data_IF_855569323611
#
_entry.id   IF_855569323611
#
_cell.length_a   1.000
_cell.length_b   1.000
_cell.length_c   1.000
_cell.angle_alpha   90.00
_cell.angle_beta   90.00
_cell.angle_gamma   90.00
#
_symmetry.space_group_name_H-M   'P 1'
#
loop_
_entity.id
_entity.type
_entity.pdbx_description
1 polymer ?
#
# COMPACT_ATOMS: atom_id res chain seq x y z
N UNK A 1 -13.23 -9.47 6.23
CA UNK A 1 -11.91 -9.90 6.79
C UNK A 1 -11.71 -8.81 8.15
N UNK A 2 -10.69 -10.49 9.03
CA UNK A 2 -10.16 -9.47 9.95
C UNK A 2 -8.84 -8.20 10.25
N UNK A 3 -8.66 -7.36 10.99
CA UNK A 3 -8.03 -7.12 11.25
C UNK A 3 -6.55 -7.40 11.55
N UNK A 4 -6.33 -8.40 11.86
CA UNK A 4 -5.06 -9.09 12.16
C UNK A 4 -4.94 -9.73 10.73
N UNK A 5 -5.85 -10.11 10.17
CA UNK A 5 -5.72 -10.95 8.56
C UNK A 5 -5.38 -10.22 7.62
N UNK A 6 -5.85 -9.12 7.24
CA UNK A 6 -5.43 -7.82 6.73
C UNK A 6 -3.85 -7.18 7.13
N UNK A 7 -3.33 -7.52 8.60
CA UNK A 7 -2.05 -6.53 8.58
C UNK A 7 -1.00 -7.56 8.23
N UNK A 8 -1.29 -8.97 8.33
CA UNK A 8 -0.12 -9.39 7.96
C UNK A 8 -0.32 -10.11 6.42
N UNK A 9 -1.84 -10.30 5.86
CA UNK A 9 -1.29 -10.43 4.36
C UNK A 9 -1.52 -9.51 3.12
N UNK A 10 -2.61 -8.13 3.65
CA UNK A 10 -2.16 -6.97 3.02
C UNK A 10 -0.98 -6.80 2.45
N UNK A 11 0.27 -6.29 3.08
CA UNK A 11 1.47 -5.84 2.78
C UNK A 11 1.83 -6.70 1.78
N UNK A 12 2.09 -8.23 2.16
CA UNK A 12 2.32 -9.10 1.11
C UNK A 12 1.94 -9.56 0.11
N UNK A 13 0.76 -9.71 -0.17
CA UNK A 13 -0.17 -9.68 -1.69
C UNK A 13 -0.29 -8.12 -2.43
N UNK A 14 0.45 -6.78 -1.39
CA UNK A 14 0.02 -6.09 -2.92
C UNK A 14 0.90 -5.62 -2.87
N UNK A 15 0.99 -5.42 -4.21
CA UNK A 15 2.38 -4.17 -4.79
C UNK A 15 2.10 -2.93 -4.91
N UNK A 16 2.85 -2.27 -4.83
CA UNK A 16 2.58 -0.53 -5.23
C UNK A 16 3.60 0.17 -5.47
N UNK A 17 4.11 0.90 -6.50
CA UNK A 17 4.51 1.56 -7.44
C UNK A 17 4.38 2.73 -8.67
N UNK A 18 5.38 3.00 -9.42
CA UNK A 18 5.32 4.17 -10.11
C UNK A 18 3.97 2.78 -11.60
N UNK A 19 2.82 3.78 -11.79
CA UNK A 19 2.01 3.21 -12.68
C UNK A 19 2.66 2.54 -14.30
N UNK A 20 3.73 3.30 -14.49
CA UNK A 20 4.61 2.30 -15.64
C UNK A 20 4.89 1.16 -15.70
N UNK A 21 5.51 1.08 -13.70
CA UNK A 21 6.30 -0.13 -13.72
C UNK A 21 5.42 -1.42 -12.90
N UNK A 22 4.09 -0.63 -12.55
CA UNK A 22 3.48 -1.55 -12.32
C UNK A 22 2.88 -3.39 -12.61
N UNK A 23 2.98 -3.07 -14.03
CA UNK A 23 2.91 -4.74 -14.92
C UNK A 23 4.19 -5.29 -14.25
N UNK A 24 5.50 -4.69 -14.86
CA UNK A 24 6.59 -5.29 -14.87
C UNK A 24 6.72 -5.86 -13.15
N UNK A 25 5.68 -5.32 -12.26
CA UNK A 25 6.22 -5.66 -10.86
C UNK A 25 5.54 -6.77 -10.84
N UNK A 26 4.57 -6.42 -10.98
CA UNK A 26 3.25 -7.79 -11.18
C UNK A 26 3.54 -8.78 -12.22
N UNK A 27 4.15 -9.29 -12.82
CA UNK A 27 4.14 -10.37 -14.28
C UNK A 27 5.90 -10.92 -13.75
N UNK A 28 6.43 -9.77 -13.55
CA UNK A 28 8.01 -10.34 -13.15
C UNK A 28 8.01 -10.90 -11.72
N UNK A 29 6.80 -10.63 -10.86
CA UNK A 29 7.35 -10.59 -9.16
C UNK A 29 8.10 -10.23 -8.61
N UNK A 30 8.43 -9.02 -9.35
CA UNK A 30 9.21 -8.09 -8.62
C UNK A 30 8.85 -7.47 -7.33
N UNK A 31 9.68 -7.01 -6.52
CA UNK A 31 9.23 -6.23 -5.32
C UNK A 31 8.43 -4.71 -5.73
N UNK A 32 7.54 -4.27 -5.30
CA UNK A 32 7.15 -2.93 -4.96
C UNK A 32 7.13 -2.02 -3.82
N UNK A 33 6.92 -1.13 -3.92
CA UNK A 33 7.43 -0.33 -2.66
C UNK A 33 6.53 -0.40 -1.20
N UNK A 34 7.32 -1.66 -0.35
CA UNK A 34 6.67 -1.67 1.01
C UNK A 34 5.60 -1.10 1.47
N UNK A 35 4.64 -1.79 2.13
CA UNK A 35 3.64 -1.56 3.12
C UNK A 35 3.99 -2.02 4.31
N UNK A 36 4.05 -0.90 5.09
CA UNK A 36 4.20 -1.26 6.77
C UNK A 36 3.02 -0.96 7.50
N UNK A 37 2.78 -2.02 8.51
CA UNK A 37 1.35 -2.16 9.30
C UNK A 37 1.78 -1.13 10.34
N UNK A 38 0.78 -0.28 10.74
CA UNK A 38 0.61 0.30 12.09
C UNK A 38 -0.08 -0.12 13.07
N UNK A 39 0.42 -0.46 14.56
CA UNK A 39 -0.31 -0.90 15.11
C UNK A 39 -1.62 0.25 15.61
N UNK A 40 -1.80 1.66 15.59
CA UNK A 40 -2.41 2.30 15.66
C UNK A 40 -2.52 3.73 14.32
N UNK A 41 -3.89 3.85 14.31
CA UNK A 41 -3.72 5.19 13.22
C UNK A 41 -2.90 6.52 13.50
N UNK A 42 -2.38 6.87 12.44
CA UNK A 42 -1.87 8.45 12.55
C UNK A 42 -3.14 9.27 13.06
N UNK A 43 -2.35 9.84 13.87
CA UNK A 43 -3.55 11.25 14.46
C UNK A 43 -3.77 11.99 13.26
N UNK A 44 -3.56 12.10 11.95
CA UNK A 44 -3.46 13.39 11.70
C UNK A 44 -4.79 13.03 10.29
N UNK A 45 -5.08 11.60 10.36
CA UNK A 45 -6.27 11.43 10.16
C UNK A 45 -7.37 10.46 10.49
N UNK A 46 -8.63 10.43 10.00
CA UNK A 46 -9.88 9.99 10.66
C UNK A 46 -9.86 8.86 11.14
N UNK A 47 -10.01 8.36 12.58
CA UNK A 47 -10.08 6.73 12.96
C UNK A 47 -11.34 6.43 12.62
N UNK A 48 -11.20 4.90 11.50
CA UNK A 48 -12.30 4.13 11.37
C UNK A 48 -12.04 2.71 11.58
N UNK A 49 -13.44 2.28 12.68
CA UNK A 49 -13.25 1.16 13.14
C UNK A 49 -12.85 -0.40 12.60
N UNK A 50 -12.69 -1.78 12.49
CA UNK A 50 -12.43 -2.29 11.89
C UNK A 50 -11.65 -2.02 10.20
N UNK A 51 -10.61 -0.67 10.51
CA UNK A 51 -9.61 -0.60 9.61
C UNK A 51 -8.41 -0.89 9.83
N UNK A 52 -7.72 -1.60 9.04
CA UNK A 52 -5.91 -1.53 9.49
C UNK A 52 -5.48 -0.35 8.69
N UNK A 53 -4.29 0.22 9.35
CA UNK A 53 -3.58 0.90 8.47
C UNK A 53 -2.25 0.50 8.42
N UNK A 54 -1.59 1.35 7.05
CA UNK A 54 -0.01 0.81 6.68
C UNK A 54 0.58 1.95 6.27
N UNK A 55 1.71 2.24 6.89
CA UNK A 55 2.68 3.63 6.13
C UNK A 55 3.36 2.78 4.74
N UNK A 56 3.50 3.11 3.83
CA UNK A 56 3.79 3.35 2.47
C UNK A 56 5.54 3.98 3.12
N UNK A 57 6.30 2.53 2.39
CA UNK A 57 7.92 3.03 2.79
C UNK A 57 8.43 4.06 1.81
N UNK A 58 8.93 4.93 2.01
CA UNK A 58 8.97 6.33 0.92
C UNK A 58 10.57 6.40 1.17
N UNK A 59 11.04 5.61 1.99
CA UNK A 59 13.01 5.62 1.32
C UNK A 59 13.29 5.09 0.11
N UNK A 60 12.26 3.83 -0.39
CA UNK A 60 12.63 2.85 -1.42
C UNK A 60 12.75 3.29 -2.70
N UNK A 61 13.31 2.92 -3.45
CA UNK A 61 14.20 3.88 -5.07
C UNK A 61 12.76 3.77 -5.99
N UNK A 62 11.76 3.03 -6.16
CA UNK A 62 10.79 2.87 -6.62
C UNK A 62 9.58 3.93 -6.17
N UNK A 63 9.99 4.51 -4.93
CA UNK A 63 9.20 5.78 -4.52
C UNK A 63 9.92 7.08 -4.83
N UNK A 64 11.27 7.18 -5.13
CA UNK A 64 11.36 7.69 -5.59
C UNK A 64 11.65 8.93 -6.96
N UNK A 65 10.93 7.09 -7.60
CA UNK A 65 10.71 7.14 -8.98
C UNK A 65 9.30 7.77 -9.38
N UNK A 66 8.62 7.97 -8.44
CA UNK A 66 7.07 8.17 -8.24
C UNK A 66 7.13 10.06 -8.64
N UNK A 67 8.04 10.76 -8.27
CA UNK A 67 8.45 12.30 -8.52
C UNK A 67 8.50 12.85 -10.64
N UNK A 68 8.58 11.13 -11.08
CA UNK A 68 8.48 11.27 -12.76
C UNK A 68 7.83 10.60 -13.12
N UNK A 69 7.16 10.00 -12.34
CA UNK A 69 5.75 8.91 -12.94
C UNK A 69 4.51 9.62 -13.34
N UNK A 70 3.49 9.33 -14.35
CA UNK A 70 2.62 9.72 -14.14
C UNK A 70 1.27 9.32 -13.23
N UNK A 71 1.52 8.96 -12.07
CA UNK A 71 0.88 8.61 -11.03
C UNK A 71 1.27 7.06 -10.05
N UNK A 72 0.83 7.03 -8.78
CA UNK A 72 0.78 5.73 -7.77
C UNK A 72 -0.22 4.49 -8.76
N UNK A 73 0.54 3.41 -8.73
CA UNK A 73 -0.40 2.15 -9.07
C UNK A 73 -0.50 0.96 -7.60
N UNK A 74 -1.49 0.85 -7.31
CA UNK A 74 -1.40 -0.70 -6.60
C UNK A 74 -1.96 -1.94 -7.19
N UNK A 75 -1.43 -2.66 -7.17
CA UNK A 75 -1.89 -4.18 -7.52
C UNK A 75 -2.44 -4.81 -6.22
N UNK A 76 -3.52 -5.13 -5.97
CA UNK A 76 -3.88 -6.38 -4.99
C UNK A 76 -4.31 -8.00 -5.52
N UNK A 77 -3.64 -8.19 -5.23
CA UNK A 77 -3.47 -10.10 -5.88
C UNK A 77 -4.23 -11.06 -4.87
N UNK A 78 -4.10 -10.69 -3.55
CA UNK A 78 -5.10 -11.42 -2.59
C UNK A 78 -7.02 -11.45 -2.94
N UNK A 79 -7.46 -12.32 -2.07
CA UNK A 79 -8.71 -12.21 -1.90
C UNK A 79 -9.21 -11.50 -0.75
N UNK A 80 -9.63 -10.42 -0.91
CA UNK A 80 -10.14 -9.40 0.49
C UNK A 80 -11.43 -8.97 -0.25
N UNK A 81 -12.32 -10.23 0.41
CA UNK A 81 -13.95 -9.76 0.56
C UNK A 81 -14.63 -8.50 1.26
N UNK A 82 -14.92 -7.88 -0.03
CA UNK A 82 -15.86 -6.80 0.43
C UNK A 82 -14.33 -5.11 0.66
N UNK A 83 -13.15 -5.50 -0.05
CA UNK A 83 -11.96 -4.84 0.45
C UNK A 83 -12.42 -3.03 0.02
N UNK A 84 -11.66 -2.56 1.43
CA UNK A 84 -12.95 -0.53 0.91
C UNK A 84 -10.44 -0.26 1.09
N UNK A 85 -10.42 0.53 0.17
CA UNK A 85 -9.18 1.50 0.27
C UNK A 85 -9.42 2.41 0.62
N UNK A 86 -9.05 3.25 1.38
CA UNK A 86 -8.41 4.84 2.23
C UNK A 86 -6.64 5.38 1.29
N UNK A 87 -6.36 6.15 0.84
CA UNK A 87 -5.49 6.14 0.15
C UNK A 87 -4.58 7.99 1.06
N UNK A 88 -3.94 8.36 2.02
CA UNK A 88 -3.80 9.85 2.71
C UNK A 88 -2.54 10.08 2.38
N UNK A 89 -2.05 11.19 1.75
CA UNK A 89 -1.07 12.02 2.19
C UNK A 89 -0.75 12.77 3.06
N UNK A 90 -0.22 12.59 4.03
CA UNK A 90 0.18 13.46 5.27
C UNK A 90 1.37 14.72 4.89
N UNK A 91 1.22 15.97 5.00
CA UNK A 91 1.90 16.83 5.01
C UNK A 91 2.87 16.88 6.20
N UNK A 92 4.26 16.73 6.62
CA UNK A 92 4.93 17.04 8.14
C UNK A 92 5.52 18.09 7.52
#
# INVERSE_FOLDING_TARGET
TTVEFLRTHFPTQTKLGPVEKIRDLVNLHLPGVTLRSLSVAPREIPYHAGYSYFEVDTTHDLWRQLNSSGGLAMHVSGEFPELELEFWAIRR
#
